data_IF_048737943833
#
_entry.id   IF_048737943833
#
_cell.length_a   1.000
_cell.length_b   1.000
_cell.length_c   1.000
_cell.angle_alpha   90.00
_cell.angle_beta   90.00
_cell.angle_gamma   90.00
#
_symmetry.space_group_name_H-M   'P 1'
#
loop_
_entity.id
_entity.type
_entity.pdbx_description
1 polymer ?
#
# COMPACT_ATOMS: atom_id res chain seq x y z
N UNK A 1 -51.74 -29.96 -2.80
CA UNK A 1 -52.62 -28.63 -3.03
C UNK A 1 -52.08 -27.68 -3.18
N UNK A 2 -51.77 -27.21 -3.84
CA UNK A 2 -51.75 -26.25 -4.94
C UNK A 2 -50.71 -25.05 -5.42
N UNK A 3 -50.12 -26.03 -6.52
CA UNK A 3 -49.79 -25.60 -7.83
C UNK A 3 -49.17 -23.76 -7.80
N UNK A 4 -48.00 -23.23 -8.35
CA UNK A 4 -47.81 -22.82 -9.15
C UNK A 4 -46.27 -22.30 -10.06
N UNK A 5 -46.47 -22.58 -11.21
CA UNK A 5 -45.54 -22.21 -12.07
C UNK A 5 -44.67 -21.53 -12.57
N UNK A 6 -43.28 -21.34 -13.24
CA UNK A 6 -42.27 -20.52 -13.46
C UNK A 6 -43.09 -20.00 -15.03
N UNK A 7 -42.73 -18.70 -14.44
CA UNK A 7 -42.96 -17.50 -16.04
C UNK A 7 -41.45 -17.63 -16.86
N UNK A 8 -41.46 -18.28 -17.99
CA UNK A 8 -39.77 -17.91 -19.18
C UNK A 8 -40.68 -16.46 -19.65
N UNK A 9 -39.45 -15.69 -19.80
CA UNK A 9 -39.47 -14.59 -20.95
C UNK A 9 -38.53 -14.37 -21.84
N UNK A 10 -38.76 -15.39 -22.90
CA UNK A 10 -38.21 -14.84 -24.29
C UNK A 10 -37.92 -13.33 -24.41
N UNK A 11 -36.82 -12.88 -25.11
CA UNK A 11 -36.57 -11.68 -25.90
C UNK A 11 -35.76 -12.42 -27.07
N UNK A 12 -36.51 -11.97 -28.19
CA UNK A 12 -36.09 -12.30 -29.52
C UNK A 12 -34.67 -11.32 -29.70
N UNK A 13 -34.01 -11.63 -30.78
CA UNK A 13 -32.45 -11.00 -31.86
C UNK A 13 -33.42 -10.64 -33.11
N UNK A 14 -33.34 -9.29 -32.70
CA UNK A 14 -33.28 -8.71 -34.22
C UNK A 14 -32.05 -8.12 -34.81
N UNK A 15 -31.50 -9.08 -36.00
CA UNK A 15 -30.98 -8.99 -37.21
C UNK A 15 -31.47 -7.64 -38.04
N UNK A 16 -30.52 -6.46 -37.96
CA UNK A 16 -30.53 -5.49 -39.20
C UNK A 16 -29.38 -5.89 -40.42
N UNK A 17 -29.66 -6.22 -41.67
CA UNK A 17 -28.98 -6.43 -42.52
C UNK A 17 -28.70 -4.85 -42.61
N UNK A 18 -27.08 -4.44 -42.52
CA UNK A 18 -26.73 -3.30 -44.10
C UNK A 18 -25.99 -3.97 -45.35
N UNK A 19 -26.58 -2.93 -46.20
CA UNK A 19 -26.44 -3.29 -47.89
C UNK A 19 -25.47 -2.50 -48.16
N UNK A 20 -24.45 -3.21 -48.48
CA UNK A 20 -23.05 -1.84 -49.32
C UNK A 20 -23.78 -1.64 -50.55
N UNK A 21 -23.37 -0.17 -51.07
CA UNK A 21 -23.35 0.58 -52.08
C UNK A 21 -22.07 0.54 -52.30
N UNK A 22 -21.42 0.14 -53.33
CA UNK A 22 -20.30 0.56 -54.20
C UNK A 22 -20.31 1.63 -54.91
N UNK A 23 -19.64 2.94 -54.51
CA UNK A 23 -19.54 4.01 -55.52
C UNK A 23 -18.10 3.83 -56.32
N UNK A 24 -17.98 3.46 -57.52
CA UNK A 24 -16.60 3.39 -58.07
C UNK A 24 -15.84 5.10 -58.65
N UNK A 25 -15.02 5.33 -57.90
CA UNK A 25 -14.11 6.93 -58.97
C UNK A 25 -13.17 7.61 -57.61
N UNK A 26 -11.97 7.71 -58.78
CA UNK A 26 -10.97 8.26 -58.95
C UNK A 26 -9.93 8.23 -57.88
N UNK A 27 -8.81 7.81 -58.80
CA UNK A 27 -7.04 7.90 -58.40
C UNK A 27 -6.19 9.20 -58.55
N UNK A 28 -6.17 9.89 -56.82
CA UNK A 28 -5.43 10.78 -57.43
C UNK A 28 -4.23 10.34 -56.43
N UNK A 29 -3.00 10.68 -57.05
CA UNK A 29 -1.72 10.54 -56.64
C UNK A 29 -0.46 11.59 -55.68
N UNK A 30 -1.09 10.80 -54.67
CA UNK A 30 -0.09 11.62 -53.19
C UNK A 30 1.30 11.16 -53.00
N UNK A 31 1.93 12.40 -53.51
CA UNK A 31 3.38 12.31 -52.62
C UNK A 31 3.65 11.76 -51.43
N UNK A 32 4.73 10.91 -51.44
CA UNK A 32 5.06 10.32 -49.80
C UNK A 32 5.74 11.57 -49.20
N UNK A 33 4.81 11.79 -47.79
CA UNK A 33 5.24 13.25 -47.23
C UNK A 33 6.56 12.49 -46.64
N UNK A 34 7.98 13.38 -46.38
CA UNK A 34 8.91 13.13 -46.06
C UNK A 34 9.18 12.56 -44.33
N UNK A 35 9.70 12.05 -44.37
CA UNK A 35 10.01 11.44 -42.43
C UNK A 35 9.83 12.40 -41.90
N UNK A 36 9.05 12.92 -40.56
CA UNK A 36 9.26 14.00 -39.68
C UNK A 36 10.14 13.11 -38.60
N UNK A 37 11.43 13.75 -38.20
CA UNK A 37 12.52 13.51 -37.48
C UNK A 37 11.93 13.78 -36.18
N UNK A 38 11.58 12.39 -35.32
CA UNK A 38 11.25 12.30 -34.13
C UNK A 38 12.01 12.60 -33.56
N UNK A 39 11.95 13.81 -32.55
CA UNK A 39 12.54 14.34 -31.70
C UNK A 39 13.36 13.06 -30.28
N UNK A 40 14.37 13.33 -29.87
CA UNK A 40 15.22 12.57 -29.55
C UNK A 40 14.39 12.05 -28.17
N UNK A 41 13.58 10.48 -27.71
CA UNK A 41 12.93 10.38 -26.61
C UNK A 41 13.89 10.30 -25.33
N UNK A 42 13.99 10.95 -24.02
CA UNK A 42 14.53 11.06 -23.04
C UNK A 42 14.83 9.58 -22.87
N UNK A 43 16.30 9.11 -22.39
CA UNK A 43 16.86 8.12 -21.90
C UNK A 43 15.81 7.76 -20.80
N UNK A 44 14.88 6.38 -20.93
CA UNK A 44 14.62 5.45 -20.32
C UNK A 44 15.59 4.60 -19.51
N UNK A 45 15.50 4.91 -18.14
CA UNK A 45 16.64 4.15 -17.03
C UNK A 45 17.15 3.12 -17.80
N UNK A 46 18.04 2.87 -18.12
CA UNK A 46 19.09 1.41 -18.24
C UNK A 46 18.61 0.54 -17.73
N UNK A 47 17.68 -0.79 -18.47
CA UNK A 47 17.70 -1.96 -17.44
C UNK A 47 18.52 -2.91 -16.23
N UNK A 48 19.93 -2.39 -16.82
CA UNK A 48 20.97 -2.55 -16.17
C UNK A 48 20.93 -2.36 -14.50
N UNK A 49 20.28 -0.45 -14.86
CA UNK A 49 20.60 0.16 -13.25
C UNK A 49 19.24 -0.42 -12.08
N UNK A 50 18.34 -0.95 -12.93
CA UNK A 50 16.86 -0.97 -12.23
C UNK A 50 17.23 -2.75 -11.45
N UNK A 51 17.95 -3.57 -11.99
CA UNK A 51 18.21 -5.00 -11.47
C UNK A 51 18.77 -4.83 -10.11
N UNK A 52 20.18 -3.84 -10.06
CA UNK A 52 20.71 -3.89 -8.63
C UNK A 52 19.75 -2.98 -7.44
N UNK A 53 18.85 -2.68 -7.59
CA UNK A 53 17.83 -2.16 -6.70
C UNK A 53 17.02 -3.83 -6.38
N UNK A 54 17.17 -4.59 -6.99
CA UNK A 54 16.42 -6.16 -6.73
C UNK A 54 16.79 -6.54 -5.46
N UNK A 55 18.60 -6.36 -5.15
CA UNK A 55 19.39 -6.79 -4.36
C UNK A 55 18.62 -6.55 -2.89
N UNK A 56 18.53 -4.75 -3.29
CA UNK A 56 17.92 -4.44 -1.81
C UNK A 56 16.63 -4.97 -1.36
N UNK A 57 16.01 -5.57 -1.73
CA UNK A 57 14.25 -5.93 -1.77
C UNK A 57 14.53 -7.24 -1.14
N UNK A 58 13.78 -7.75 -0.13
CA UNK A 58 14.13 -9.25 0.32
C UNK A 58 12.11 -9.72 0.32
N UNK A 59 12.12 -10.88 0.79
CA UNK A 59 10.94 -11.54 1.36
C UNK A 59 10.95 -11.48 2.76
N UNK A 60 10.01 -11.33 3.14
CA UNK A 60 9.95 -11.06 4.87
C UNK A 60 8.67 -12.19 4.98
N UNK A 61 8.66 -12.66 5.55
CA UNK A 61 7.77 -13.93 6.10
C UNK A 61 8.12 -14.35 7.41
N UNK A 62 6.64 -13.93 8.41
CA UNK A 62 6.39 -13.88 9.86
C UNK A 62 5.09 -15.28 9.78
N UNK A 63 5.65 -15.56 11.66
CA UNK A 63 5.07 -16.53 12.19
C UNK A 63 4.52 -16.11 13.39
N UNK A 64 3.09 -15.78 13.32
CA UNK A 64 1.96 -15.27 14.46
C UNK A 64 1.56 -16.70 15.19
N UNK A 65 1.48 -16.59 16.77
CA UNK A 65 0.56 -17.53 17.38
C UNK A 65 -0.69 -17.78 16.83
N UNK A 66 -1.59 -18.47 17.01
CA UNK A 66 -2.87 -18.96 16.64
C UNK A 66 -3.73 -18.06 17.61
N UNK A 67 -3.01 -18.10 18.75
CA UNK A 67 -4.04 -17.59 19.94
C UNK A 67 -3.93 -15.94 20.09
N UNK A 68 -2.58 -15.43 19.41
CA UNK A 68 -2.82 -13.81 19.48
C UNK A 68 -3.20 -13.08 18.39
N UNK A 69 -4.14 -12.23 18.91
CA UNK A 69 -5.11 -11.25 18.88
C UNK A 69 -5.07 -10.64 17.32
N UNK A 70 -4.24 -11.07 16.98
CA UNK A 70 -4.03 -9.67 15.15
C UNK A 70 -4.13 -11.46 14.36
N UNK A 71 -4.00 -12.56 15.05
CA UNK A 71 -3.90 -13.37 13.98
C UNK A 71 -5.61 -14.14 13.54
N UNK A 72 -6.51 -13.62 13.81
CA UNK A 72 -7.81 -13.32 13.88
C UNK A 72 -8.23 -12.61 12.57
N UNK A 73 -7.14 -11.34 11.86
CA UNK A 73 -7.73 -10.14 11.39
C UNK A 73 -6.92 -10.90 9.78
N UNK A 74 -5.31 -11.03 10.31
CA UNK A 74 -3.98 -10.65 9.60
C UNK A 74 -3.57 -12.39 9.33
N UNK A 75 -4.58 -13.31 10.18
CA UNK A 75 -3.85 -14.67 9.50
C UNK A 75 -2.26 -14.59 10.60
N UNK A 76 -2.26 -15.74 10.60
CA UNK A 76 -1.16 -16.48 11.30
C UNK A 76 0.36 -16.54 10.75
N UNK A 77 0.28 -16.74 9.33
CA UNK A 77 1.18 -16.61 8.63
C UNK A 77 1.17 -15.34 7.55
N UNK A 78 2.08 -14.51 8.35
CA UNK A 78 2.15 -13.05 6.66
C UNK A 78 3.48 -13.04 6.15
N UNK A 79 3.15 -12.73 4.73
CA UNK A 79 4.34 -12.59 3.94
C UNK A 79 4.27 -11.25 3.19
N UNK A 80 5.17 -10.83 2.83
CA UNK A 80 5.16 -9.57 2.18
C UNK A 80 6.34 -9.22 2.07
N UNK A 81 7.04 -8.28 1.47
CA UNK A 81 8.49 -7.67 1.62
C UNK A 81 8.94 -6.30 2.43
N UNK A 82 10.60 -6.51 1.99
CA UNK A 82 11.19 -5.30 3.15
C UNK A 82 12.26 -4.83 2.07
N UNK A 83 12.98 -3.64 2.72
CA UNK A 83 14.03 -3.03 2.39
C UNK A 83 15.35 -3.22 3.64
N UNK A 84 16.23 -3.12 2.67
CA UNK A 84 17.31 -3.47 2.95
C UNK A 84 18.25 -2.19 3.20
N UNK A 85 17.75 -1.72 5.10
CA UNK A 85 18.76 -0.17 5.46
C UNK A 85 19.51 0.00 5.72
N UNK A 86 20.55 -1.68 6.64
CA UNK A 86 21.47 -1.99 6.78
C UNK A 86 22.33 -2.87 6.54
N UNK A 87 23.26 -3.41 6.99
CA UNK A 87 23.68 -5.13 6.57
C UNK A 87 22.62 -6.33 7.33
N UNK A 88 22.48 -5.35 8.36
CA UNK A 88 21.68 -6.47 9.51
C UNK A 88 20.02 -6.57 9.66
N UNK A 89 19.63 -4.91 8.68
CA UNK A 89 18.27 -4.92 9.39
C UNK A 89 17.68 -4.04 8.29
N UNK A 90 15.94 -4.48 8.14
CA UNK A 90 14.94 -4.40 7.33
C UNK A 90 13.82 -3.47 7.59
N UNK A 91 13.77 -2.67 6.52
CA UNK A 91 12.50 -2.01 6.96
C UNK A 91 11.38 -2.67 6.32
N UNK A 92 10.39 -2.88 6.84
CA UNK A 92 9.01 -3.43 6.04
C UNK A 92 7.57 -2.64 6.90
N UNK A 93 6.87 -3.21 6.34
CA UNK A 93 5.33 -2.65 7.15
C UNK A 93 4.93 -3.41 8.24
N UNK A 94 4.69 -2.87 9.33
CA UNK A 94 3.84 -3.38 10.62
C UNK A 94 3.42 -4.48 11.13
N UNK A 95 2.37 -4.14 10.00
CA UNK A 95 1.45 -5.52 10.09
C UNK A 95 1.39 -6.44 10.19
N UNK A 96 2.77 -6.81 8.80
CA UNK A 96 3.76 -7.90 9.24
C UNK A 96 4.38 -8.62 9.96
N UNK A 97 4.41 -7.92 11.21
CA UNK A 97 5.24 -7.92 12.09
C UNK A 97 4.78 -8.41 13.69
N UNK A 98 3.23 -7.58 13.68
CA UNK A 98 2.68 -7.54 14.95
C UNK A 98 2.17 -9.00 15.20
N UNK A 99 2.62 -8.97 16.76
CA UNK A 99 2.85 -10.24 17.40
C UNK A 99 3.42 -11.39 16.79
N UNK A 100 4.33 -11.10 15.73
CA UNK A 100 5.38 -11.97 15.30
C UNK A 100 6.57 -13.08 16.31
N UNK A 101 6.14 -14.11 16.29
CA UNK A 101 7.45 -15.10 17.49
C UNK A 101 8.46 -15.26 16.45
N UNK A 102 8.17 -15.51 15.30
CA UNK A 102 9.37 -15.58 14.86
C UNK A 102 9.57 -15.13 13.01
N UNK A 103 10.33 -14.34 12.50
CA UNK A 103 10.82 -13.75 11.31
C UNK A 103 11.49 -14.69 10.33
N UNK A 104 11.47 -15.02 9.21
CA UNK A 104 12.49 -15.09 8.07
C UNK A 104 12.41 -14.25 7.14
N UNK A 105 13.81 -13.82 6.87
CA UNK A 105 14.40 -13.02 5.28
C UNK A 105 14.48 -13.95 4.35
N UNK A 106 13.97 -13.73 3.75
CA UNK A 106 15.02 -14.81 2.06
C UNK A 106 15.44 -13.46 1.28
N UNK A 107 16.69 -13.52 0.74
CA UNK A 107 17.09 -12.29 0.09
C UNK A 107 17.07 -12.61 -1.23
N UNK A 108 17.18 -11.72 -2.18
CA UNK A 108 17.02 -11.89 -3.49
C UNK A 108 17.26 -12.90 -4.48
N UNK A 109 18.78 -13.68 -3.38
CA UNK A 109 19.97 -15.18 -3.99
C UNK A 109 19.31 -16.29 -3.87
N UNK A 110 17.78 -15.90 -2.71
CA UNK A 110 17.31 -17.01 -2.04
C UNK A 110 17.88 -17.84 -0.51
N UNK A 111 19.07 -16.95 -0.31
CA UNK A 111 19.64 -16.99 0.89
C UNK A 111 18.36 -17.05 2.16
N UNK A 112 18.08 -18.02 2.80
CA UNK A 112 17.18 -17.68 4.21
C UNK A 112 17.91 -17.11 5.11
N UNK A 113 17.61 -16.60 5.76
CA UNK A 113 18.12 -15.31 7.12
C UNK A 113 17.17 -15.57 8.25
N UNK A 114 17.49 -16.01 9.29
CA UNK A 114 16.37 -15.85 10.80
C UNK A 114 16.71 -14.40 11.10
N UNK A 115 15.58 -13.71 11.64
CA UNK A 115 15.29 -12.54 12.18
C UNK A 115 14.23 -12.29 13.16
N UNK A 116 14.22 -11.34 13.94
CA UNK A 116 13.55 -10.84 14.74
C UNK A 116 12.82 -9.51 14.58
N UNK A 117 11.99 -9.51 15.23
CA UNK A 117 10.82 -8.09 15.20
C UNK A 117 12.24 -7.15 15.82
N UNK A 118 12.93 -5.95 15.80
CA UNK A 118 13.70 -4.58 15.92
C UNK A 118 12.85 -4.15 16.99
N UNK A 119 12.09 -3.96 15.75
CA UNK A 119 10.79 -2.62 16.03
C UNK A 119 9.34 -2.02 15.53
N UNK A 120 8.55 -2.01 16.11
CA UNK A 120 7.31 -1.57 15.32
C UNK A 120 6.93 0.03 15.79
N UNK A 121 6.29 0.87 14.87
CA UNK A 121 5.77 2.43 15.16
C UNK A 121 4.48 2.27 14.95
N UNK A 122 3.22 2.22 15.83
CA UNK A 122 2.11 2.15 15.91
C UNK A 122 1.49 2.86 15.03
N UNK A 123 1.81 5.17 15.27
CA UNK A 123 1.33 5.35 14.58
C UNK A 123 1.55 5.80 13.28
N UNK A 124 2.82 5.54 12.23
CA UNK A 124 3.17 5.20 10.56
C UNK A 124 3.03 3.70 10.39
N UNK A 125 2.71 3.06 10.86
CA UNK A 125 3.02 1.47 10.52
C UNK A 125 4.06 0.90 10.43
N UNK A 126 5.51 1.54 10.54
CA UNK A 126 6.95 0.98 10.27
C UNK A 126 6.90 -0.70 10.77
N UNK A 127 7.54 -1.51 10.28
CA UNK A 127 8.33 -2.27 11.09
C UNK A 127 9.49 -3.02 10.88
N UNK A 128 10.51 -3.03 11.97
CA UNK A 128 11.82 -3.05 11.75
C UNK A 128 12.35 -4.72 11.97
N UNK A 129 12.64 -5.36 11.01
CA UNK A 129 13.22 -6.54 10.99
C UNK A 129 14.77 -6.47 11.23
N UNK A 130 15.58 -7.35 12.58
CA UNK A 130 16.79 -7.86 12.48
C UNK A 130 17.20 -9.04 12.18
N UNK A 131 17.89 -9.37 11.58
CA UNK A 131 18.59 -10.10 11.02
C UNK A 131 19.89 -11.03 12.04
N UNK A 132 19.76 -12.06 12.00
CA UNK A 132 21.01 -12.66 12.56
C UNK A 132 22.30 -12.70 12.19
N UNK A 133 22.11 -12.56 10.57
CA UNK A 133 23.33 -12.70 9.50
C UNK A 133 23.22 -11.30 8.44
N UNK A 134 24.58 -10.90 8.27
CA UNK A 134 24.11 -9.78 6.96
C UNK A 134 23.75 -10.69 5.89
N UNK A 135 22.59 -9.77 4.98
CA UNK A 135 22.27 -10.01 3.96
C UNK A 135 23.15 -9.90 2.80
N UNK A 136 23.01 -10.31 1.44
CA UNK A 136 23.70 -10.27 0.44
C UNK A 136 23.47 -9.02 -0.59
N UNK A 137 22.50 -8.11 0.30
CA UNK A 137 21.62 -6.83 -0.67
C UNK A 137 22.39 -5.73 -0.09
N UNK A 138 22.47 -4.66 -1.00
CA UNK A 138 22.65 -3.20 -0.80
C UNK A 138 21.57 -2.64 -0.07
N UNK A 139 21.80 -1.60 0.87
CA UNK A 139 20.97 -0.89 2.08
C UNK A 139 20.57 0.38 0.57
N UNK A 140 19.10 0.55 0.62
CA UNK A 140 18.45 1.68 -0.45
C UNK A 140 18.66 2.75 0.74
N UNK A 141 19.43 4.42 -0.29
CA UNK A 141 19.11 4.81 0.55
C UNK A 141 17.75 5.79 0.32
N UNK A 142 17.78 6.42 1.75
CA UNK A 142 16.27 7.15 2.08
C UNK A 142 16.44 8.28 1.04
N UNK A 143 15.32 8.54 0.58
CA UNK A 143 15.19 10.15 -0.36
C UNK A 143 14.21 10.85 0.19
N UNK A 144 13.94 11.83 -0.46
CA UNK A 144 12.78 12.71 0.33
C UNK A 144 11.32 12.51 -0.07
N UNK A 145 10.54 12.30 0.94
CA UNK A 145 9.24 11.66 0.26
C UNK A 145 8.22 12.74 0.45
N UNK A 146 8.65 14.25 0.74
CA UNK A 146 7.81 15.22 0.94
C UNK A 146 8.07 16.01 -0.66
N UNK A 147 9.21 15.47 -0.92
CA UNK A 147 9.41 16.18 -2.63
C UNK A 147 8.81 15.52 -3.10
N UNK A 148 8.11 14.09 -3.55
CA UNK A 148 6.91 13.16 -4.64
C UNK A 148 5.68 14.21 -4.49
N UNK A 149 6.04 14.58 -5.59
CA UNK A 149 4.70 15.05 -6.04
C UNK A 149 3.21 14.18 -6.97
N UNK A 150 2.02 14.82 -6.92
CA UNK A 150 0.97 14.43 -7.72
C UNK A 150 1.76 14.41 -9.49
N UNK A 151 1.41 12.92 -10.21
CA UNK A 151 1.55 13.45 -11.20
C UNK A 151 2.95 12.63 -11.74
N UNK A 152 3.92 12.28 -10.62
CA UNK A 152 5.45 12.42 -10.82
C UNK A 152 5.16 10.49 -10.86
N UNK A 153 6.22 10.36 -11.75
CA UNK A 153 6.19 8.91 -12.10
C UNK A 153 7.45 7.93 -10.57
N UNK A 154 6.83 6.89 -10.39
CA UNK A 154 7.75 6.48 -9.26
C UNK A 154 7.96 4.70 -9.76
N UNK A 155 8.68 4.32 -9.22
CA UNK A 155 8.69 2.92 -9.16
C UNK A 155 8.77 1.94 -8.16
N UNK A 156 7.81 0.63 -8.07
CA UNK A 156 7.66 0.12 -6.86
C UNK A 156 8.35 -1.75 -7.18
N UNK A 157 9.10 -1.92 -6.11
CA UNK A 157 9.83 -3.23 -6.27
C UNK A 157 9.18 -3.78 -4.85
N UNK A 158 8.49 -5.25 -5.36
CA UNK A 158 8.00 -6.13 -4.25
C UNK A 158 9.13 -7.30 -4.85
N UNK A 159 8.79 -8.29 -3.59
CA UNK A 159 10.08 -9.80 -3.25
C UNK A 159 9.48 -10.40 -4.58
N UNK A 160 10.31 -11.04 -5.06
CA UNK A 160 10.01 -11.82 -6.15
C UNK A 160 9.75 -11.62 -7.73
N UNK A 161 9.49 -9.91 -7.89
CA UNK A 161 9.19 -9.33 -9.03
C UNK A 161 10.95 -9.28 -9.81
N UNK A 162 11.16 -10.10 -11.11
CA UNK A 162 12.40 -9.09 -11.42
C UNK A 162 12.42 -8.31 -12.19
N UNK A 163 11.81 -7.16 -12.19
CA UNK A 163 11.93 -5.84 -12.76
C UNK A 163 11.07 -4.74 -11.97
N UNK A 164 11.54 -3.68 -11.94
CA UNK A 164 10.60 -2.73 -11.00
C UNK A 164 9.16 -2.20 -11.83
N UNK A 165 8.54 -2.13 -11.16
CA UNK A 165 6.91 -1.75 -11.94
C UNK A 165 6.61 -0.05 -11.70
N UNK A 166 6.41 0.73 -13.30
CA UNK A 166 6.52 2.60 -13.20
C UNK A 166 4.79 2.23 -12.51
N UNK A 167 5.07 3.40 -12.01
CA UNK A 167 3.55 3.88 -11.54
C UNK A 167 3.46 5.24 -11.72
N UNK A 168 2.40 6.12 -11.18
CA UNK A 168 2.41 7.14 -11.22
C UNK A 168 1.82 7.76 -10.08
N UNK A 169 2.25 8.96 -9.01
CA UNK A 169 1.25 9.28 -8.22
C UNK A 169 0.01 9.91 -8.43
N UNK A 170 -0.55 9.45 -7.81
CA UNK A 170 -2.41 9.98 -8.06
C UNK A 170 -2.86 10.94 -7.01
N UNK A 171 -2.44 10.84 -5.90
CA UNK A 171 -2.68 11.26 -4.93
C UNK A 171 -1.96 11.67 -3.48
N UNK A 172 -1.68 12.28 -2.37
CA UNK A 172 -1.40 12.59 -1.09
C UNK A 172 -2.69 13.04 -0.44
N UNK A 173 -3.47 12.71 -0.62
CA UNK A 173 -5.23 12.68 0.60
C UNK A 173 -4.40 12.18 2.15
N UNK A 174 -4.87 12.53 2.86
CA UNK A 174 -5.31 11.83 4.38
C UNK A 174 -5.92 10.81 4.05
N UNK A 175 -4.79 9.94 5.02
CA UNK A 175 -5.60 8.56 5.06
C UNK A 175 -5.21 8.31 6.68
N UNK A 176 -6.77 7.54 7.20
CA UNK A 176 -7.00 6.86 8.16
C UNK A 176 -7.29 5.76 8.01
N UNK A 177 -6.41 4.65 8.91
CA UNK A 177 -7.03 3.26 8.75
C UNK A 177 -6.84 2.91 10.08
N UNK A 178 -6.86 1.47 10.01
CA UNK A 178 -6.83 0.31 11.16
C UNK A 178 -5.65 0.32 12.16
N UNK A 179 -4.62 0.25 10.84
CA UNK A 179 -2.91 0.00 10.99
C UNK A 179 -2.32 1.20 11.18
N UNK A 180 -1.99 2.13 10.49
CA UNK A 180 -1.83 3.55 10.36
C UNK A 180 -3.25 4.48 10.75
N UNK A 181 -2.69 4.88 11.96
CA UNK A 181 -3.61 5.55 12.95
C UNK A 181 -4.02 6.94 11.55
N UNK A 182 -3.21 7.85 11.31
CA UNK A 182 -3.58 8.88 10.35
C UNK A 182 -2.43 9.37 9.71
N UNK A 183 -2.47 9.25 8.20
CA UNK A 183 -1.12 9.72 7.39
C UNK A 183 -2.02 10.52 6.87
N UNK A 184 -1.33 11.73 7.10
CA UNK A 184 -1.55 13.22 6.45
C UNK A 184 -1.37 13.69 5.01
N UNK A 185 -0.09 12.73 4.77
CA UNK A 185 0.09 13.36 3.40
C UNK A 185 1.16 11.58 2.50
N UNK A 186 0.36 10.45 2.81
CA UNK A 186 0.49 9.09 1.94
C UNK A 186 0.61 9.37 0.99
N UNK A 187 1.52 8.21 0.33
CA UNK A 187 1.81 8.53 -1.14
C UNK A 187 0.97 7.23 -2.25
N UNK A 188 -0.20 7.84 -2.90
CA UNK A 188 -1.28 6.97 -3.54
C UNK A 188 -0.57 7.01 -5.10
N UNK A 189 -0.93 5.49 -5.31
CA UNK A 189 -0.07 5.04 -7.03
C UNK A 189 -1.49 4.87 -7.65
N UNK A 190 -1.26 4.72 -8.95
CA UNK A 190 -1.46 3.96 -10.08
C UNK A 190 -0.92 3.56 -10.82
N UNK A 191 -0.74 2.22 -11.56
CA UNK A 191 -2.28 1.29 -11.38
C UNK A 191 -1.62 0.63 -9.98
N UNK A 192 -2.38 -0.46 -9.42
CA UNK A 192 -2.20 -0.99 -8.74
C UNK A 192 -1.70 -2.10 -8.62
N UNK A 193 -0.77 -2.87 -8.42
CA UNK A 193 0.14 -3.45 -7.64
C UNK A 193 0.05 -4.60 -6.70
N UNK A 194 0.04 -5.99 -6.98
CA UNK A 194 -0.25 -7.42 -6.08
C UNK A 194 0.78 -7.06 -4.71
N UNK A 195 1.93 -6.68 -5.16
CA UNK A 195 2.69 -7.22 -4.28
C UNK A 195 3.35 -5.93 -3.29
N UNK A 196 2.34 -5.19 -3.25
CA UNK A 196 2.38 -4.32 -2.28
C UNK A 196 2.58 -4.29 -0.74
N UNK A 197 2.52 -5.40 0.27
CA UNK A 197 2.93 -5.44 1.69
C UNK A 197 4.33 -5.42 1.61
N UNK A 198 4.86 -4.39 2.19
CA UNK A 198 6.10 -3.76 2.41
C UNK A 198 7.14 -3.41 1.44
N UNK A 199 6.52 -3.28 0.28
CA UNK A 199 7.38 -3.11 -1.24
C UNK A 199 8.15 -1.77 -1.16
N UNK A 200 9.25 -1.77 -2.01
CA UNK A 200 9.70 -0.20 -1.77
C UNK A 200 8.80 0.65 -2.99
N UNK A 201 9.19 1.61 -2.82
CA UNK A 201 8.70 3.05 -3.90
C UNK A 201 9.81 3.73 -3.68
N UNK A 202 10.24 3.76 -4.99
CA UNK A 202 11.55 4.20 -5.32
C UNK A 202 11.26 5.48 -6.85
N UNK A 203 12.57 6.59 -6.58
CA UNK A 203 12.49 7.79 -7.52
C UNK A 203 13.02 7.02 -8.80
N UNK A 204 13.29 7.63 -9.88
CA UNK A 204 13.61 7.02 -11.15
C UNK A 204 15.45 6.95 -10.26
N UNK A 205 15.72 8.15 -9.42
CA UNK A 205 17.22 7.88 -9.13
C UNK A 205 17.68 6.77 -8.28
N UNK A 206 16.80 6.15 -7.86
CA UNK A 206 16.48 4.84 -7.00
C UNK A 206 16.88 5.02 -5.31
N UNK A 207 16.18 6.37 -5.19
CA UNK A 207 16.27 7.09 -3.76
C UNK A 207 14.79 5.86 -2.85
N UNK A 208 14.75 5.26 -1.84
CA UNK A 208 13.42 5.11 -1.11
C UNK A 208 12.43 6.43 -0.87
N UNK A 209 11.24 5.98 -1.08
CA UNK A 209 10.52 7.32 -0.89
C UNK A 209 9.07 6.81 -0.29
N UNK A 210 8.91 5.66 -0.23
CA UNK A 210 7.85 5.01 0.72
C UNK A 210 7.98 3.41 0.80
N UNK A 211 7.32 3.26 1.74
CA UNK A 211 7.13 1.37 1.63
C UNK A 211 5.43 1.15 1.97
N UNK A 212 5.05 0.07 0.55
CA UNK A 212 3.67 -0.57 0.56
C UNK A 212 3.13 -0.99 1.58
N UNK A 213 1.82 -0.29 2.16
CA UNK A 213 1.07 -0.64 2.99
C UNK A 213 -0.76 -1.22 2.41
N UNK A 214 -0.90 -0.84 1.67
CA UNK A 214 -2.71 -0.95 1.22
C UNK A 214 -2.70 -1.31 -0.40
N UNK A 215 -3.97 -1.77 -0.51
CA UNK A 215 -4.58 -1.52 -2.00
C UNK A 215 -5.61 -1.29 -1.52
N UNK A 216 -5.74 0.37 -2.36
CA UNK A 216 -7.06 0.81 -2.03
C UNK A 216 -7.67 1.32 -3.53
N UNK A 217 -9.54 1.24 -3.01
CA UNK A 217 -9.96 1.39 -4.48
C UNK A 217 -10.54 2.71 -4.42
N UNK A 218 -10.29 3.66 -4.31
CA UNK A 218 -10.06 4.84 -4.56
C UNK A 218 -8.82 5.90 -3.89
N UNK A 219 -7.83 5.34 -4.84
CA UNK A 219 -6.48 6.13 -4.89
C UNK A 219 -6.49 7.82 -5.20
N UNK A 220 -7.27 8.09 -6.53
CA UNK A 220 -7.35 9.22 -6.40
C UNK A 220 -7.94 10.14 -6.00
N UNK A 221 -7.67 11.61 -5.67
CA UNK A 221 -8.04 12.29 -5.17
C UNK A 221 -9.40 12.63 -6.08
N UNK A 222 -10.77 12.86 -5.24
CA UNK A 222 -11.78 13.70 -5.91
C UNK A 222 -12.22 12.69 -7.31
N UNK A 223 -12.19 11.72 -7.65
CA UNK A 223 -12.07 10.21 -8.46
C UNK A 223 -12.67 9.30 -7.74
N UNK A 224 -14.00 8.79 -7.36
CA UNK A 224 -14.11 7.46 -7.05
C UNK A 224 -14.25 6.23 -7.64
N UNK A 225 -13.57 5.00 -7.08
CA UNK A 225 -13.53 3.59 -7.99
C UNK A 225 -12.19 3.77 -8.69
N UNK A 226 -11.26 4.52 -8.63
CA UNK A 226 -9.66 4.48 -8.76
C UNK A 226 -9.08 3.46 -7.70
N UNK A 227 -8.52 2.19 -8.11
CA UNK A 227 -8.01 1.20 -7.61
C UNK A 227 -6.56 1.47 -7.86
N UNK A 228 -5.62 1.47 -6.21
CA UNK A 228 -4.42 2.03 -6.58
C UNK A 228 -3.86 1.02 -5.44
N UNK A 229 -2.32 1.53 -4.72
CA UNK A 229 -1.79 1.24 -3.61
C UNK A 229 -1.55 2.97 -2.58
N UNK A 230 -1.43 2.49 -1.58
CA UNK A 230 -0.53 3.60 -0.62
C UNK A 230 0.47 2.94 0.08
N UNK A 231 1.29 4.02 -0.40
CA UNK A 231 3.07 3.98 0.02
C UNK A 231 3.18 4.93 1.64
N UNK A 232 3.19 4.60 2.76
CA UNK A 232 3.62 5.04 3.71
C UNK A 232 5.32 6.00 3.67
N UNK A 233 4.94 7.39 4.01
CA UNK A 233 6.52 7.94 3.20
C UNK A 233 7.63 8.05 4.02
N UNK A 234 8.86 7.67 3.68
CA UNK A 234 9.71 7.34 4.63
C UNK A 234 10.30 8.80 5.00
N UNK A 235 9.79 9.84 5.04
CA UNK A 235 10.37 11.23 6.30
C UNK A 235 9.35 10.85 7.50
N UNK A 236 8.55 9.94 7.88
CA UNK A 236 7.98 9.69 8.95
C UNK A 236 8.83 8.83 9.24
N UNK A 237 9.36 8.08 8.95
CA UNK A 237 10.41 7.13 9.28
C UNK A 237 11.86 7.52 9.91
N UNK A 238 12.47 8.81 9.46
CA UNK A 238 13.64 9.83 9.76
C UNK A 238 13.96 10.11 10.97
N UNK A 239 12.40 10.75 11.46
CA UNK A 239 12.92 11.42 13.01
C UNK A 239 12.40 10.31 14.08
N UNK A 240 12.13 9.42 13.97
CA UNK A 240 12.24 7.93 14.74
C UNK A 240 12.94 6.76 14.76
N UNK A 241 13.80 6.74 13.88
CA UNK A 241 14.65 5.89 12.99
C UNK A 241 15.78 5.04 13.92
N UNK A 242 16.29 6.22 15.14
CA UNK A 242 17.36 6.18 15.97
C UNK A 242 16.58 5.10 17.12
N UNK A 243 15.52 5.79 17.56
CA UNK A 243 14.62 5.51 18.65
C UNK A 243 14.34 3.97 18.41
N UNK A 244 13.56 4.17 16.92
CA UNK A 244 12.72 2.55 16.64
C UNK A 244 14.06 1.40 17.02
N UNK A 245 15.55 1.75 16.19
CA UNK A 245 16.19 1.15 16.02
C UNK A 245 16.78 0.21 17.80
N UNK A 246 16.94 1.29 18.59
CA UNK A 246 17.60 1.24 20.00
C UNK A 246 16.25 0.71 21.14
N UNK A 247 15.20 1.22 20.78
CA UNK A 247 14.40 0.26 21.89
C UNK A 247 13.36 -0.49 21.29
N UNK A 248 13.03 -0.24 20.03
CA UNK A 248 12.27 -1.22 19.62
C UNK A 248 10.42 -0.34 19.74
N UNK A 249 10.81 0.60 19.54
CA UNK A 249 9.15 1.66 19.56
C UNK A 249 9.69 3.30 20.04
N UNK A 250 8.56 4.03 19.34
CA UNK A 250 8.65 5.31 20.09
C UNK A 250 8.42 5.59 21.55
N UNK A 251 9.39 6.72 22.04
CA UNK A 251 9.84 7.01 23.66
C UNK A 251 9.00 8.45 23.38
N UNK A 252 7.69 8.05 24.43
CA UNK A 252 7.12 9.48 24.76
C UNK A 252 5.28 8.81 24.53
N UNK A 253 4.43 9.57 25.10
CA UNK A 253 3.08 9.20 25.42
C UNK A 253 2.92 7.90 24.40
N UNK A 254 2.28 6.49 24.75
CA UNK A 254 1.55 6.01 23.80
C UNK A 254 0.41 6.33 23.56
N UNK A 255 -0.43 6.70 22.13
CA UNK A 255 -1.19 7.14 21.95
C UNK A 255 -2.57 5.88 22.23
N UNK A 256 -3.36 6.36 23.24
CA UNK A 256 -4.48 5.60 23.77
C UNK A 256 -5.01 4.78 22.52
N UNK A 257 -5.52 3.28 23.14
CA UNK A 257 -5.98 2.81 21.87
C UNK A 257 -7.58 2.09 22.16
N UNK A 258 -8.81 2.46 21.94
CA UNK A 258 -9.76 2.20 22.22
C UNK A 258 -10.25 1.48 21.51
N UNK A 259 -9.75 0.39 20.76
CA UNK A 259 -10.35 -1.01 20.00
C UNK A 259 -11.55 -0.79 19.01
N UNK A 260 -12.20 0.67 18.67
CA UNK A 260 -12.62 1.09 17.83
C UNK A 260 -12.23 1.12 16.63
N UNK A 261 -13.35 0.58 15.23
CA UNK A 261 -12.85 1.39 14.06
C UNK A 261 -14.19 2.53 13.77
N UNK A 262 -14.11 3.15 12.79
CA UNK A 262 -15.06 4.58 12.49
C UNK A 262 -15.03 4.83 11.07
N UNK A 263 -16.14 5.29 10.48
CA UNK A 263 -16.47 5.64 9.13
C UNK A 263 -17.41 6.98 9.34
N UNK A 264 -17.06 7.89 8.38
CA UNK A 264 -17.89 9.11 8.00
C UNK A 264 -19.23 8.57 7.13
N UNK A 265 -20.03 8.29 8.33
CA UNK A 265 -21.63 8.10 7.18
C UNK A 265 -22.15 9.23 7.68
N UNK A 266 -23.38 9.34 6.47
CA UNK A 266 -23.94 10.91 6.27
C UNK A 266 -23.65 12.17 7.41
N UNK A 267 -22.21 12.50 7.09
CA UNK A 267 -21.46 13.58 7.81
C UNK A 267 -21.24 13.30 9.42
N UNK A 268 -21.43 12.41 9.97
CA UNK A 268 -21.12 11.55 11.18
C UNK A 268 -19.89 11.00 11.40
N UNK A 269 -19.49 10.71 12.77
CA UNK A 269 -18.27 9.81 12.79
C UNK A 269 -18.77 8.13 13.74
N UNK A 270 -19.43 7.80 12.61
CA UNK A 270 -20.15 6.12 13.39
C UNK A 270 -19.05 4.84 13.47
N UNK A 271 -18.60 4.69 15.20
CA UNK A 271 -18.49 2.97 15.30
C UNK A 271 -19.03 2.30 14.24
N UNK A 272 -18.22 1.92 13.21
CA UNK A 272 -19.10 0.44 12.54
C UNK A 272 -17.71 -0.99 13.00
N UNK A 273 -17.06 -0.88 13.83
CA UNK A 273 -16.51 -2.11 14.90
C UNK A 273 -16.27 -1.85 16.26
N UNK A 274 -16.35 -2.69 16.83
CA UNK A 274 -15.75 -2.79 18.40
C UNK A 274 -15.03 -3.75 18.55
N UNK A 275 -13.96 -3.54 18.94
CA UNK A 275 -12.58 -5.27 19.42
C UNK A 275 -13.23 -5.54 20.27
N UNK A 276 -13.52 -7.26 20.32
CA UNK A 276 -13.81 -7.76 21.73
C UNK A 276 -12.93 -7.72 22.72
N UNK A 277 -12.89 -7.76 23.91
CA UNK A 277 -12.34 -7.51 25.29
C UNK A 277 -11.37 -6.53 25.37
N UNK A 278 -12.01 -5.44 24.47
CA UNK A 278 -11.34 -3.72 24.21
C UNK A 278 -11.73 -2.56 24.95
N UNK A 279 -11.18 -1.65 25.54
CA UNK A 279 -11.65 -0.43 25.91
C UNK A 279 -13.26 -0.42 26.25
N UNK A 280 -13.29 0.43 25.09
CA UNK A 280 -14.60 0.49 24.09
C UNK A 280 -15.62 -0.73 24.78
N UNK A 281 -15.56 -1.72 24.34
CA UNK A 281 -16.71 -2.66 24.40
C UNK A 281 -16.80 -2.60 26.02
N UNK A 282 -15.82 -2.53 27.10
CA UNK A 282 -15.87 -2.83 28.28
C UNK A 282 -16.91 -0.91 29.05
N UNK A 283 -16.38 -0.17 28.40
CA UNK A 283 -17.48 0.78 28.00
C UNK A 283 -18.79 0.84 27.58
N UNK A 284 -18.95 -0.29 26.92
CA UNK A 284 -20.76 -0.20 26.56
C UNK A 284 -20.61 0.51 24.88
N UNK A 285 -19.66 0.67 24.74
CA UNK A 285 -19.78 1.31 23.37
C UNK A 285 -20.12 0.15 22.46
N UNK A 286 -20.96 0.46 21.42
CA UNK A 286 -21.29 -0.53 20.17
C UNK A 286 -21.42 -0.10 18.63
N UNK A 287 -21.41 -0.86 17.81
CA UNK A 287 -21.45 -0.85 16.01
C UNK A 287 -22.45 -0.11 16.19
N UNK A 288 -22.73 0.64 15.26
CA UNK A 288 -23.53 1.94 15.37
C UNK A 288 -23.79 3.37 15.83
N UNK A 289 -23.17 3.54 17.10
CA UNK A 289 -22.84 4.42 17.71
C UNK A 289 -22.22 5.58 16.96
N UNK A 290 -22.60 7.04 17.35
CA UNK A 290 -22.23 8.19 17.19
C UNK A 290 -21.21 8.65 17.74
N UNK A 291 -19.65 9.09 17.34
CA UNK A 291 -18.43 9.83 18.44
C UNK A 291 -19.10 11.28 18.39
N UNK A 292 -19.68 12.11 18.86
CA UNK A 292 -20.01 13.19 18.70
C UNK A 292 -19.22 14.43 19.46
N UNK A 293 -18.09 14.26 20.57
CA UNK A 293 -16.94 14.45 21.09
C UNK A 293 -16.23 13.45 21.62
N UNK A 294 -14.77 14.40 22.10
CA UNK A 294 -14.25 13.67 22.87
C UNK A 294 -13.47 14.48 24.19
N UNK A 295 -13.86 14.50 25.41
CA UNK A 295 -13.93 15.68 26.12
C UNK A 295 -15.01 16.88 25.90
N UNK A 296 -14.46 18.10 25.63
CA UNK A 296 -15.13 19.41 25.11
C UNK A 296 -15.01 19.58 23.94
N UNK A 297 -13.94 18.92 23.08
CA UNK A 297 -13.97 18.71 21.66
C UNK A 297 -14.97 18.28 20.77
N UNK A 298 -15.70 18.83 19.71
CA UNK A 298 -16.21 18.06 18.86
C UNK A 298 -15.75 17.81 18.27
N UNK A 299 -15.63 16.23 17.30
CA UNK A 299 -15.16 14.83 16.44
C UNK A 299 -16.33 15.39 15.12
N UNK A 300 -16.18 15.41 14.42
CA UNK A 300 -16.51 15.24 13.25
C UNK A 300 -16.38 13.88 11.74
N UNK A 301 -14.59 13.90 11.94
CA UNK A 301 -14.53 12.75 11.57
C UNK A 301 -13.32 12.21 12.21
N UNK A 302 -12.34 11.48 11.31
CA UNK A 302 -11.59 10.62 11.98
C UNK A 302 -10.00 11.52 12.55
N UNK A 303 -9.74 12.81 11.39
CA UNK A 303 -8.96 13.56 11.64
C UNK A 303 -8.93 14.67 12.87
N UNK A 304 -10.08 15.22 13.42
CA UNK A 304 -10.61 15.06 14.72
C UNK A 304 -10.68 14.21 16.08
N UNK A 305 -10.37 13.04 15.80
CA UNK A 305 -10.91 12.01 16.37
C UNK A 305 -9.63 11.46 17.24
#
# INVERSE_FOLDING_TARGET
>A
MDRSTPVLSLCAAAFATWVMLAVPGGAAAQQPASPTESAPAAPSAESGDLARFNASVVRVEAQVPREAQSSETLGSRRKGSGVILEPQLVLTIGYLLLEADNVEVTTSTGRKVPGSVAGYDHATGFGLVRTALPMDGKALELGDSDAVSERQKVLTLGEGEPEATELMVVSRKTFTGSWEYLLERPIYTFPPVNNWSGSALITPEGKLVGIGSLIVNDAAAGQRGVPGNLFVPVNLLKPIYRELVASGRRTGPSQPWLGITTEVVRGNLMVVRVSPTGPAERAGIEPGDVVMSVGSDRVKDQADF
#
